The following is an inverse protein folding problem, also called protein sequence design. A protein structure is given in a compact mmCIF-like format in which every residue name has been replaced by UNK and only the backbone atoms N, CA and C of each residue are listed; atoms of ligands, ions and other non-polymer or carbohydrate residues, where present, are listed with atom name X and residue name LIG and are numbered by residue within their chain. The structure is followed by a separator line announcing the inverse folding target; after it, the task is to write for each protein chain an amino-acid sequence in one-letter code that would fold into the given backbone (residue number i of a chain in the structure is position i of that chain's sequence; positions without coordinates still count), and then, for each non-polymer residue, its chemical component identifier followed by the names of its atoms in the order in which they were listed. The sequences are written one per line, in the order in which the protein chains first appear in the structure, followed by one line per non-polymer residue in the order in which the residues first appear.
data_IF_230832301041
#
_entry.id   IF_230832301041
#
_cell.length_a   1.000
_cell.length_b   1.000
_cell.length_c   1.000
_cell.angle_alpha   90.00
_cell.angle_beta   90.00
_cell.angle_gamma   90.00
#
_symmetry.space_group_name_H-M   'P 1'
#
loop_
_entity.id
_entity.type
_entity.pdbx_description
1 polymer ?
#
# COMPACT_ATOMS: atom_id res chain seq x y z
N UNK A 1 -31.83 -0.74 -30.71
CA UNK A 1 -31.01 -0.29 -29.63
C UNK A 1 -30.76 0.71 -30.62
N UNK A 2 -30.98 2.30 -30.54
CA UNK A 2 -30.83 3.17 -31.27
C UNK A 2 -30.16 4.67 -30.44
N UNK A 3 -30.08 5.43 -31.50
CA UNK A 3 -29.17 6.92 -31.34
C UNK A 3 -29.10 6.97 -29.48
N UNK A 4 -29.90 7.19 -28.79
CA UNK A 4 -30.34 7.21 -27.24
C UNK A 4 -29.35 7.03 -26.83
N UNK A 5 -28.23 5.45 -26.96
CA UNK A 5 -26.94 4.69 -26.47
C UNK A 5 -25.86 5.66 -26.47
N UNK A 6 -25.80 6.10 -28.08
CA UNK A 6 -24.78 7.14 -28.35
C UNK A 6 -24.74 8.35 -27.77
N UNK A 7 -26.12 8.96 -28.33
CA UNK A 7 -26.40 10.26 -27.10
C UNK A 7 -25.67 10.68 -25.39
N UNK A 8 -26.41 9.26 -24.59
CA UNK A 8 -25.92 8.86 -23.43
C UNK A 8 -24.52 8.72 -22.95
N UNK A 9 -23.97 8.22 -24.39
CA UNK A 9 -22.34 8.27 -24.09
C UNK A 9 -21.26 9.50 -24.26
N UNK A 10 -22.02 10.16 -25.28
CA UNK A 10 -21.54 11.61 -25.22
C UNK A 10 -21.87 12.62 -24.03
N UNK A 11 -22.63 12.51 -23.41
CA UNK A 11 -23.61 13.47 -22.40
C UNK A 11 -22.16 12.51 -21.53
N UNK A 12 -21.60 11.41 -20.76
CA UNK A 12 -21.13 11.01 -19.92
C UNK A 12 -19.98 11.33 -20.00
N UNK A 13 -19.13 11.14 -21.52
CA UNK A 13 -18.25 11.78 -21.59
C UNK A 13 -18.02 13.50 -21.56
N UNK A 14 -18.71 14.35 -21.67
CA UNK A 14 -18.70 15.79 -21.28
C UNK A 14 -19.11 16.15 -20.19
N UNK A 15 -19.37 15.36 -19.03
CA UNK A 15 -19.70 15.75 -17.93
C UNK A 15 -18.19 14.90 -17.36
N UNK A 16 -17.09 14.00 -17.31
CA UNK A 16 -16.29 13.68 -17.01
C UNK A 16 -15.12 14.75 -17.35
N UNK A 17 -15.40 15.36 -18.97
CA UNK A 17 -14.63 16.46 -19.17
C UNK A 17 -14.49 17.34 -18.04
N UNK A 18 -15.91 17.82 -18.02
CA UNK A 18 -16.21 19.06 -16.66
C UNK A 18 -15.71 18.56 -15.76
N UNK A 19 -15.63 17.17 -14.86
CA UNK A 19 -15.25 16.78 -13.52
C UNK A 19 -13.43 17.35 -13.53
N UNK A 20 -12.88 17.01 -14.56
CA UNK A 20 -11.72 17.02 -14.39
C UNK A 20 -10.86 17.93 -14.76
N UNK A 21 -12.12 19.36 -15.25
CA UNK A 21 -11.49 20.80 -15.74
C UNK A 21 -11.82 21.69 -14.54
N UNK A 22 -12.85 20.98 -14.18
CA UNK A 22 -13.30 21.83 -12.29
C UNK A 22 -12.07 20.97 -10.99
N UNK A 23 -11.60 19.66 -11.63
CA UNK A 23 -10.64 19.48 -10.14
C UNK A 23 -9.27 20.01 -10.65
N UNK A 24 -8.89 20.68 -11.78
CA UNK A 24 -7.66 21.23 -12.46
C UNK A 24 -7.84 22.62 -11.73
N UNK A 25 -8.88 22.99 -11.96
CA UNK A 25 -8.82 24.75 -11.91
C UNK A 25 -9.29 24.77 -9.94
N UNK A 26 -9.46 23.76 -9.48
CA UNK A 26 -9.45 23.55 -7.68
C UNK A 26 -8.44 23.78 -7.51
N UNK A 27 -7.51 22.51 -7.68
CA UNK A 27 -6.08 22.47 -7.44
C UNK A 27 -4.79 23.74 -7.87
N UNK A 28 -5.17 24.55 -9.29
CA UNK A 28 -4.64 25.66 -9.30
C UNK A 28 -4.85 27.03 -8.22
N UNK A 29 -6.44 26.74 -7.86
CA UNK A 29 -6.67 27.97 -7.02
C UNK A 29 -6.26 27.93 -5.60
N UNK A 30 -6.23 26.49 -5.50
CA UNK A 30 -5.83 26.11 -3.80
C UNK A 30 -3.72 25.50 -3.76
N UNK A 31 -3.91 26.19 -4.97
CA UNK A 31 -1.85 25.40 -4.93
C UNK A 31 -1.59 26.54 -3.77
N UNK A 32 -0.62 26.12 -3.09
CA UNK A 32 0.58 26.68 -2.20
C UNK A 32 1.67 27.92 -2.73
N UNK A 33 1.72 28.44 -2.35
CA UNK A 33 3.33 29.64 -2.75
C UNK A 33 4.51 28.82 -3.31
N UNK A 34 5.39 28.78 -4.35
CA UNK A 34 6.05 27.47 -4.80
C UNK A 34 7.44 27.30 -3.96
N UNK A 35 7.58 28.93 -3.38
CA UNK A 35 9.12 28.62 -2.11
C UNK A 35 8.34 27.31 -1.01
N UNK A 36 7.43 27.22 -0.60
CA UNK A 36 6.59 26.07 0.24
C UNK A 36 6.22 25.39 -0.58
N UNK A 37 5.66 25.38 -1.34
CA UNK A 37 6.02 23.59 -2.46
C UNK A 37 7.02 22.95 -2.30
N UNK A 38 8.16 23.42 -3.12
CA UNK A 38 9.45 22.91 -2.79
C UNK A 38 10.20 22.32 -1.62
N UNK A 39 9.50 23.30 0.00
CA UNK A 39 9.72 22.57 0.70
C UNK A 39 9.60 21.36 1.18
N UNK A 40 7.82 21.39 0.65
CA UNK A 40 7.06 20.27 1.31
C UNK A 40 7.36 19.17 0.45
N UNK A 41 8.19 19.38 -1.32
CA UNK A 41 8.28 18.26 -2.43
C UNK A 41 9.66 17.74 -1.74
N UNK A 42 10.58 18.62 -1.27
CA UNK A 42 11.99 17.68 -0.65
C UNK A 42 11.61 16.58 0.95
N UNK A 43 10.37 17.33 1.73
CA UNK A 43 10.10 16.70 2.99
C UNK A 43 9.42 15.69 3.00
N UNK A 44 8.82 15.68 1.54
CA UNK A 44 8.02 14.30 1.78
C UNK A 44 8.27 13.51 0.14
N UNK A 45 9.82 14.00 -0.37
CA UNK A 45 10.17 13.00 -1.08
C UNK A 45 9.65 12.67 -3.10
N UNK A 46 8.77 13.75 -2.91
CA UNK A 46 7.42 13.74 -4.13
C UNK A 46 8.33 13.79 -5.19
N UNK A 47 8.69 12.97 -6.20
CA UNK A 47 9.57 13.23 -7.31
C UNK A 47 9.30 14.00 -8.43
N UNK A 48 10.53 14.73 -9.02
CA UNK A 48 10.24 15.97 -9.84
C UNK A 48 9.12 15.63 -10.83
N UNK A 49 8.97 14.78 -11.19
CA UNK A 49 8.22 14.54 -12.80
C UNK A 49 6.68 14.61 -12.39
N UNK A 50 7.13 14.49 -11.39
CA UNK A 50 4.94 14.14 -10.45
C UNK A 50 4.58 15.53 -10.37
N UNK A 51 3.37 15.96 -10.80
CA UNK A 51 3.19 17.31 -11.02
C UNK A 51 2.24 17.33 -9.28
N UNK A 52 2.50 18.72 -8.59
CA UNK A 52 2.21 18.74 -7.26
C UNK A 52 1.57 20.03 -7.06
N UNK A 53 1.04 20.26 -6.33
CA UNK A 53 0.00 21.43 -6.01
C UNK A 53 -0.22 21.74 -4.46
N UNK A 54 0.55 20.99 -3.73
CA UNK A 54 0.88 21.58 -2.02
C UNK A 54 -0.79 21.06 -1.08
N UNK A 55 -1.75 21.10 -1.97
CA UNK A 55 -3.24 21.31 -1.48
C UNK A 55 -3.43 20.20 0.08
N UNK A 56 -3.79 20.75 0.61
CA UNK A 56 -3.74 19.72 2.46
C UNK A 56 -4.69 18.65 2.15
N UNK A 57 -4.89 17.57 2.94
CA UNK A 57 -5.41 16.53 2.69
C UNK A 57 -7.09 16.42 2.84
N UNK A 58 -7.26 17.70 3.75
CA UNK A 58 -8.71 18.06 4.55
C UNK A 58 -9.19 18.89 3.52
N UNK A 59 -8.98 19.50 2.54
CA UNK A 59 -9.44 20.29 1.81
C UNK A 59 -9.59 19.49 0.46
N UNK A 60 -9.05 18.54 0.49
CA UNK A 60 -9.08 17.40 -0.62
C UNK A 60 -10.24 16.42 -0.37
N UNK A 61 -10.07 16.30 0.69
CA UNK A 61 -11.44 15.56 1.54
C UNK A 61 -12.69 16.23 1.24
N UNK A 62 -12.50 17.76 1.55
CA UNK A 62 -13.84 18.12 1.30
C UNK A 62 -14.77 18.43 -0.19
N UNK A 63 -13.31 18.82 -1.04
CA UNK A 63 -13.87 18.68 -2.22
C UNK A 63 -14.43 17.12 -2.94
N UNK A 64 -13.49 15.76 -2.59
CA UNK A 64 -14.41 14.77 -2.68
C UNK A 64 -15.99 14.41 -2.35
N UNK A 65 -16.11 15.29 -0.77
CA UNK A 65 -17.18 14.97 -0.83
C UNK A 65 -18.31 16.36 -1.97
N UNK A 66 -17.90 17.13 -2.16
CA UNK A 66 -18.81 18.04 -3.18
C UNK A 66 -19.01 16.84 -4.35
N UNK A 67 -17.41 16.61 -5.27
CA UNK A 67 -17.61 15.59 -6.26
C UNK A 67 -18.66 14.42 -6.34
N UNK A 68 -18.24 13.81 -4.93
CA UNK A 68 -19.16 12.58 -4.82
C UNK A 68 -20.58 13.12 -5.02
N UNK A 69 -21.10 14.39 -4.01
CA UNK A 69 -22.43 14.75 -4.45
C UNK A 69 -22.99 14.77 -5.44
N UNK A 70 -22.17 15.71 -6.49
CA UNK A 70 -22.68 15.80 -7.96
C UNK A 70 -22.48 14.19 -8.55
N UNK A 71 -21.97 13.75 -8.34
CA UNK A 71 -22.44 12.16 -8.93
C UNK A 71 -23.15 11.29 -8.40
N UNK A 72 -23.98 11.81 -7.22
CA UNK A 72 -25.03 10.30 -6.49
C UNK A 72 -25.39 9.67 -7.16
N UNK A 73 -25.84 10.34 -8.46
CA UNK A 73 -26.84 9.29 -8.86
C UNK A 73 -26.39 8.41 -10.23
N UNK A 74 -25.03 8.63 -10.50
CA UNK A 74 -24.52 7.46 -11.09
C UNK A 74 -24.46 6.07 -10.48
N UNK A 75 -24.43 5.28 -11.50
CA UNK A 75 -24.14 3.80 -11.24
C UNK A 75 -22.70 4.05 -10.99
N UNK A 76 -21.97 2.34 -10.00
CA UNK A 76 -20.83 2.35 -9.80
C UNK A 76 -19.31 2.85 -11.07
N UNK A 77 -19.95 1.56 -12.24
CA UNK A 77 -19.33 2.04 -13.19
C UNK A 77 -19.19 3.14 -13.92
N UNK A 78 -20.44 4.14 -13.96
CA UNK A 78 -19.93 5.31 -13.90
C UNK A 78 -19.15 6.20 -13.35
N UNK A 79 -19.48 6.13 -11.96
CA UNK A 79 -18.36 6.64 -11.14
C UNK A 79 -17.08 6.26 -11.08
N UNK A 80 -16.97 5.32 -11.43
CA UNK A 80 -15.19 4.71 -11.34
C UNK A 80 -14.55 4.96 -13.07
N UNK A 81 -15.25 5.62 -14.03
CA UNK A 81 -14.74 6.25 -15.14
C UNK A 81 -14.35 7.11 -14.35
N UNK A 82 -14.82 8.45 -13.72
CA UNK A 82 -14.34 9.71 -12.95
C UNK A 82 -13.29 9.25 -11.93
N UNK A 83 -13.11 7.80 -11.40
CA UNK A 83 -11.54 7.64 -10.70
C UNK A 83 -10.95 7.18 -11.75
N UNK A 84 -10.94 6.97 -12.62
CA UNK A 84 -9.98 6.25 -13.79
C UNK A 84 -9.69 7.31 -14.63
N UNK A 85 -10.21 8.45 -14.90
CA UNK A 85 -9.51 9.76 -14.85
C UNK A 85 -8.57 10.62 -14.27
N UNK A 86 -8.95 10.82 -12.96
CA UNK A 86 -8.18 11.13 -11.75
C UNK A 86 -7.08 10.75 -11.58
N UNK A 87 -6.59 9.05 -12.19
CA UNK A 87 -5.72 8.41 -11.78
C UNK A 87 -4.64 8.53 -13.44
N UNK A 88 -5.03 9.13 -14.17
CA UNK A 88 -4.31 8.87 -16.01
C UNK A 88 -2.74 9.17 -15.42
N UNK A 89 -1.96 9.22 -16.26
CA UNK A 89 -0.28 9.24 -15.93
C UNK A 89 0.15 10.40 -16.20
N UNK A 90 -0.86 11.54 -16.54
CA UNK A 90 -0.48 12.95 -16.76
C UNK A 90 -1.18 13.80 -15.19
N UNK A 91 -1.44 13.07 -14.13
CA UNK A 91 -2.56 13.36 -13.13
C UNK A 91 -1.40 13.44 -12.20
N UNK A 92 -1.41 14.73 -11.47
CA UNK A 92 -0.91 15.14 -9.72
C UNK A 92 -1.14 14.34 -8.82
N UNK A 93 -0.17 14.52 -7.85
CA UNK A 93 -0.24 13.48 -6.73
C UNK A 93 -1.50 13.61 -6.06
N UNK A 94 -2.10 15.22 -6.22
CA UNK A 94 -3.54 15.54 -5.60
C UNK A 94 -4.65 15.13 -6.43
N UNK A 95 -4.57 14.59 -7.83
CA UNK A 95 -5.55 14.08 -8.52
C UNK A 95 -5.80 12.32 -7.56
N UNK A 96 -4.16 12.05 -7.60
CA UNK A 96 -4.50 10.26 -7.35
C UNK A 96 -5.14 10.18 -5.98
N UNK A 97 -4.52 11.34 -4.95
CA UNK A 97 -5.66 11.22 -3.97
C UNK A 97 -6.73 11.61 -3.33
N UNK A 98 -7.24 12.76 -4.54
CA UNK A 98 -8.46 12.69 -5.02
C UNK A 98 -9.74 11.53 -5.55
N UNK A 99 -8.86 10.80 -6.60
CA UNK A 99 -9.39 9.37 -6.66
C UNK A 99 -9.71 8.58 -5.55
N UNK A 100 -8.73 8.47 -4.33
CA UNK A 100 -8.60 7.38 -3.55
C UNK A 100 -9.64 7.99 -2.44
N UNK A 101 -10.09 9.30 -2.48
CA UNK A 101 -11.05 10.00 -1.23
C UNK A 101 -12.06 9.62 -2.36
N UNK A 102 -12.52 9.80 -3.47
CA UNK A 102 -13.61 9.30 -4.11
C UNK A 102 -14.19 7.96 -3.91
N UNK A 103 -13.43 7.02 -4.32
CA UNK A 103 -13.79 5.79 -3.26
C UNK A 103 -14.10 5.45 -2.30
N UNK A 104 -13.13 6.37 -1.77
CA UNK A 104 -14.00 5.95 0.19
C UNK A 104 -15.59 6.57 0.46
N UNK A 105 -16.01 7.51 -0.71
CA UNK A 105 -17.12 8.34 -0.25
C UNK A 105 -18.16 7.16 -0.88
N UNK A 106 -17.64 6.02 -1.59
CA UNK A 106 -18.26 5.43 -2.56
C UNK A 106 -18.27 3.82 -1.83
N UNK A 107 -17.77 3.84 -0.49
CA UNK A 107 -17.15 2.31 -0.07
C UNK A 107 -18.40 1.07 0.16
N UNK A 108 -19.76 1.90 0.46
CA UNK A 108 -20.76 0.58 0.40
C UNK A 108 -20.99 -0.53 -0.84
N UNK A 109 -21.02 0.67 -2.05
CA UNK A 109 -20.91 -0.10 -3.54
C UNK A 109 -19.87 -0.80 -3.74
N UNK A 110 -18.45 -1.13 -2.82
CA UNK A 110 -17.15 -1.90 -2.93
C UNK A 110 -17.90 -3.06 -2.09
N UNK A 111 -18.93 -3.28 -1.43
CA UNK A 111 -19.76 -4.75 -0.96
C UNK A 111 -19.89 -5.37 -1.91
N UNK A 112 -20.12 -5.26 -3.59
CA UNK A 112 -19.87 -6.38 -4.24
C UNK A 112 -18.27 -6.59 -5.32
N UNK A 113 -18.60 -7.78 -5.48
CA UNK A 113 -16.79 -8.91 -5.24
C UNK A 113 -16.96 -8.35 -6.58
N UNK A 114 -17.14 -8.61 -7.72
CA UNK A 114 -17.00 -8.00 -8.78
C UNK A 114 -16.45 -6.79 -9.16
N UNK A 115 -17.39 -5.72 -8.46
CA UNK A 115 -16.24 -4.25 -7.89
C UNK A 115 -15.36 -4.10 -7.60
N UNK A 116 -15.30 -5.00 -6.78
CA UNK A 116 -13.94 -5.05 -5.70
C UNK A 116 -12.45 -5.67 -6.72
N UNK A 117 -13.16 -6.50 -7.67
CA UNK A 117 -12.03 -7.23 -8.16
C UNK A 117 -11.55 -6.05 -9.54
N UNK A 118 -12.29 -5.23 -10.06
CA UNK A 118 -12.38 -4.32 -10.74
C UNK A 118 -11.28 -3.58 -10.53
N UNK A 119 -11.65 -2.94 -9.31
CA UNK A 119 -11.15 -1.94 -8.27
C UNK A 119 -9.52 -2.17 -8.15
N UNK A 120 -9.57 -4.01 -7.76
CA UNK A 120 -7.99 -5.04 -7.57
C UNK A 120 -6.83 -4.58 -8.65
N UNK A 121 -7.92 -5.27 -9.89
CA UNK A 121 -7.25 -4.94 -11.06
C UNK A 121 -6.51 -3.91 -11.43
N UNK A 122 -7.46 -2.84 -11.64
CA UNK A 122 -7.02 -1.30 -11.95
C UNK A 122 -5.86 -0.83 -11.00
N UNK A 123 -6.15 -1.28 -9.72
CA UNK A 123 -5.08 -0.68 -8.75
C UNK A 123 -3.62 -1.42 -9.24
N UNK A 124 -3.72 -2.61 -9.35
CA UNK A 124 -2.58 -3.66 -10.33
C UNK A 124 -1.97 -3.16 -11.08
N UNK A 125 -3.19 -2.76 -12.27
CA UNK A 125 -2.60 -2.51 -13.68
C UNK A 125 -1.61 -1.22 -13.65
N UNK A 126 -2.63 -0.15 -12.99
CA UNK A 126 -1.90 1.20 -13.93
C UNK A 126 -1.11 1.75 -12.63
N UNK A 127 -1.05 1.65 -11.34
CA UNK A 127 -0.12 1.97 -9.93
C UNK A 127 1.12 1.18 -9.52
N UNK A 128 1.44 0.12 -10.26
CA UNK A 128 2.63 -0.70 -10.02
C UNK A 128 3.46 0.23 -10.77
N UNK A 129 3.49 0.74 -11.98
CA UNK A 129 4.37 1.73 -13.09
C UNK A 129 4.17 3.35 -12.59
N UNK A 130 3.22 3.73 -11.76
CA UNK A 130 3.34 5.25 -11.87
C UNK A 130 3.68 5.80 -10.40
N UNK A 131 3.47 4.68 -9.27
CA UNK A 131 3.57 4.69 -7.87
C UNK A 131 4.73 4.69 -6.93
N UNK A 132 5.58 6.36 -7.42
CA UNK A 132 6.93 6.16 -6.62
C UNK A 132 6.44 6.39 -5.38
N UNK A 133 5.49 6.92 -4.70
CA UNK A 133 4.84 7.64 -3.35
C UNK A 133 4.68 6.56 -2.32
N UNK A 134 5.03 6.75 -1.38
CA UNK A 134 5.03 5.71 0.09
C UNK A 134 3.41 5.59 0.35
N UNK A 135 2.94 7.36 0.84
CA UNK A 135 1.87 7.65 1.34
C UNK A 135 1.11 7.68 0.65
N UNK A 136 1.21 7.63 -0.67
CA UNK A 136 -0.25 6.94 -1.72
C UNK A 136 -0.71 5.07 -1.68
N UNK A 137 0.98 4.58 -1.59
CA UNK A 137 0.87 3.18 -1.36
C UNK A 137 0.52 3.12 -0.15
N UNK A 138 0.55 3.27 0.93
CA UNK A 138 0.16 3.11 2.03
C UNK A 138 -1.76 3.05 1.95
N UNK A 139 -1.89 4.32 1.84
CA UNK A 139 -3.57 4.85 1.56
C UNK A 139 -3.76 3.54 0.75
N UNK A 140 -3.59 3.24 -0.28
CA UNK A 140 -4.22 2.27 -1.18
C UNK A 140 -4.42 1.12 -0.31
N UNK A 141 -3.38 0.24 0.38
CA UNK A 141 -3.33 -0.43 0.31
C UNK A 141 -4.16 -0.34 2.20
N UNK A 142 -4.48 -0.11 2.89
CA UNK A 142 -4.86 0.38 3.82
C UNK A 142 -6.40 0.82 3.61
N UNK A 143 -6.95 0.78 2.37
CA UNK A 143 -8.13 1.56 2.31
C UNK A 143 -8.78 0.32 1.43
N UNK A 144 -8.23 0.03 0.04
CA UNK A 144 -9.03 -0.31 -0.87
C UNK A 144 -8.66 -1.61 -0.64
N UNK A 145 -7.68 -2.03 -0.20
CA UNK A 145 -6.87 -3.75 -0.04
C UNK A 145 -7.69 -4.07 1.16
N UNK A 146 -7.82 -2.99 2.41
CA UNK A 146 -9.48 -3.87 3.27
C UNK A 146 -10.42 -4.04 2.42
N UNK A 147 -10.75 -3.33 1.96
CA UNK A 147 -12.15 -3.05 1.09
C UNK A 147 -12.71 -4.40 0.92
N UNK A 148 -11.55 -4.59 -0.26
CA UNK A 148 -11.83 -5.49 -1.17
C UNK A 148 -11.76 -7.02 -0.09
N UNK A 149 -11.00 -7.24 1.16
CA UNK A 149 -11.00 -8.22 1.82
C UNK A 149 -11.98 -8.24 3.33
N UNK A 150 -12.38 -6.81 3.39
CA UNK A 150 -13.67 -7.25 3.82
C UNK A 150 -14.51 -7.69 2.95
N UNK A 151 -14.80 -7.88 1.88
CA UNK A 151 -15.88 -7.82 0.78
C UNK A 151 -15.77 -8.99 0.38
N UNK A 152 -14.84 -9.82 0.38
CA UNK A 152 -14.48 -11.11 -0.14
C UNK A 152 -14.87 -12.34 0.92
N UNK A 153 -14.70 -11.48 2.11
CA UNK A 153 -15.48 -12.15 3.33
C UNK A 153 -16.62 -12.55 4.19
N UNK A 154 -17.04 -11.28 3.71
CA UNK A 154 -18.80 -11.53 3.60
C UNK A 154 -19.24 -13.10 2.72
N UNK A 155 -19.00 -13.59 2.00
CA UNK A 155 -18.40 -14.81 1.33
C UNK A 155 -18.37 -15.56 2.43
N UNK A 156 -18.74 -15.87 3.51
CA UNK A 156 -18.02 -16.75 5.16
C UNK A 156 -17.92 -18.24 4.53
N UNK A 157 -16.75 -18.44 3.52
CA UNK A 157 -16.25 -19.69 2.88
C UNK A 157 -14.41 -19.57 3.12
N UNK A 158 -14.44 -20.43 3.64
CA UNK A 158 -12.85 -21.08 4.08
C UNK A 158 -11.82 -21.22 2.68
N UNK A 159 -12.79 -21.96 1.72
CA UNK A 159 -11.74 -21.60 0.35
C UNK A 159 -11.95 -19.87 -0.19
N UNK A 160 -12.81 -19.32 -0.57
CA UNK A 160 -12.43 -18.08 -0.77
C UNK A 160 -11.43 -17.18 0.33
N UNK A 161 -11.61 -17.22 1.72
CA UNK A 161 -10.47 -16.96 2.44
C UNK A 161 -8.83 -17.13 2.19
N UNK A 162 -8.94 -18.82 1.62
CA UNK A 162 -7.70 -18.90 1.10
C UNK A 162 -7.19 -18.42 0.26
N UNK A 163 -8.07 -18.37 -1.25
CA UNK A 163 -8.02 -17.73 -2.60
C UNK A 163 -7.07 -16.08 -2.18
N UNK A 164 -7.86 -15.57 -1.06
CA UNK A 164 -7.04 -14.11 -0.89
C UNK A 164 -5.83 -13.56 -0.62
N UNK A 165 -5.57 -14.93 0.47
CA UNK A 165 -4.17 -15.19 1.31
C UNK A 165 -3.32 -15.56 0.34
N UNK A 166 -3.56 -16.49 -0.56
CA UNK A 166 -2.95 -17.05 -1.78
C UNK A 166 -2.19 -15.96 -2.86
N UNK A 167 -3.68 -15.15 -3.19
CA UNK A 167 -3.27 -13.88 -4.22
C UNK A 167 -2.17 -12.92 -3.60
N UNK A 168 -2.45 -12.54 -2.47
CA UNK A 168 -1.76 -11.54 -0.92
C UNK A 168 -0.24 -12.23 -1.47
N UNK A 169 0.09 -13.34 -1.28
CA UNK A 169 0.81 -14.15 -1.46
C UNK A 169 1.96 -14.29 -2.37
N UNK A 170 1.19 -14.72 -3.86
CA UNK A 170 1.94 -14.84 -4.83
C UNK A 170 2.23 -12.97 -5.29
N UNK A 171 1.13 -11.94 -4.91
CA UNK A 171 1.73 -10.75 -5.67
C UNK A 171 2.68 -10.29 -4.34
N UNK A 172 3.42 -10.49 -3.45
CA UNK A 172 4.17 -10.55 -2.60
C UNK A 172 5.26 -11.31 -3.50
N UNK A 173 5.36 -12.03 -3.90
CA UNK A 173 6.34 -13.02 -4.13
C UNK A 173 6.81 -12.46 -5.66
N UNK A 174 6.06 -12.06 -6.65
CA UNK A 174 5.82 -12.10 -7.79
C UNK A 174 6.99 -10.60 -8.16
N UNK A 175 8.05 -11.16 -9.09
CA UNK A 175 9.08 -9.77 -9.05
C UNK A 175 8.98 -8.84 -9.68
N UNK A 176 8.00 -9.13 -10.97
CA UNK A 176 7.27 -8.28 -11.88
C UNK A 176 6.69 -7.04 -11.10
N UNK A 177 5.99 -7.31 -9.91
CA UNK A 177 5.09 -6.01 -9.04
C UNK A 177 5.91 -5.18 -8.76
N UNK A 178 7.63 -5.36 -8.93
CA UNK A 178 7.89 -3.92 -8.17
C UNK A 178 7.52 -3.40 -6.76
N UNK A 179 8.15 -2.59 -6.09
CA UNK A 179 8.16 -1.95 -4.67
C UNK A 179 6.73 -2.14 -3.97
N UNK A 180 5.36 -1.04 -5.43
CA UNK A 180 4.58 -0.62 -4.83
C UNK A 180 3.58 -2.27 -4.21
N UNK A 181 3.94 -3.15 -5.62
CA UNK A 181 2.93 -4.11 -5.24
C UNK A 181 3.27 -5.22 -4.08
N UNK A 182 4.62 -5.29 -3.63
CA UNK A 182 4.85 -5.93 -2.82
C UNK A 182 4.45 -5.44 -1.26
N UNK A 183 4.84 -4.14 -1.37
CA UNK A 183 4.48 -2.95 -0.06
C UNK A 183 2.77 -3.29 0.21
N UNK A 184 2.55 -2.96 -0.91
CA UNK A 184 0.44 -3.37 -0.98
C UNK A 184 0.10 -4.83 -0.48
N UNK A 185 0.62 -5.67 -1.27
CA UNK A 185 0.30 -6.88 -0.51
C UNK A 185 0.67 -7.34 1.03
N UNK A 186 1.83 -6.74 1.26
CA UNK A 186 1.90 -6.84 2.73
C UNK A 186 0.99 -6.21 3.70
N UNK A 187 0.71 -4.64 3.03
CA UNK A 187 0.10 -4.21 3.81
C UNK A 187 -1.54 -4.17 4.10
N UNK A 188 -1.98 -4.50 3.00
CA UNK A 188 -3.50 -5.41 3.00
C UNK A 188 -4.31 -5.60 4.33
N UNK A 189 -3.45 -6.82 4.27
CA UNK A 189 -3.82 -7.02 5.70
C UNK A 189 -3.79 -6.24 7.09
N UNK A 190 -3.53 -5.43 7.62
CA UNK A 190 -2.65 -4.47 8.58
C UNK A 190 -4.57 -3.79 9.41
N UNK A 191 -5.43 -3.43 8.51
CA UNK A 191 -6.35 -3.19 9.24
C UNK A 191 -7.27 -4.46 9.52
N UNK A 192 -7.11 -6.06 9.14
CA UNK A 192 -7.78 -6.52 8.82
C UNK A 192 -7.81 -7.57 10.41
N UNK A 193 -6.50 -8.03 10.46
CA UNK A 193 -6.17 -8.20 12.24
C UNK A 193 -6.72 -7.68 13.03
N UNK A 194 -7.10 -6.18 12.90
CA UNK A 194 -7.34 -5.83 13.88
C UNK A 194 -9.10 -5.99 14.02
N UNK A 195 -9.76 -6.25 12.99
CA UNK A 195 -11.25 -6.94 12.74
C UNK A 195 -11.39 -8.45 13.38
N UNK A 196 -10.33 -8.74 12.94
CA UNK A 196 -11.06 -10.75 12.88
C UNK A 196 -10.27 -11.07 13.81
N UNK A 197 -9.24 -10.21 14.25
CA UNK A 197 -8.01 -10.97 15.55
C UNK A 197 -7.28 -12.05 15.20
N UNK A 198 -7.14 -12.94 15.84
CA UNK A 198 -6.58 -13.73 16.55
C UNK A 198 -6.04 -15.11 14.52
N UNK A 199 -7.42 -15.28 14.09
CA UNK A 199 -7.51 -16.05 13.15
C UNK A 199 -6.77 -15.30 11.63
N UNK A 200 -6.79 -14.00 12.06
CA UNK A 200 -5.81 -13.22 10.68
C UNK A 200 -4.44 -13.25 10.62
N UNK A 201 -4.19 -13.71 12.15
CA UNK A 201 -2.43 -13.08 12.69
C UNK A 201 -1.34 -13.85 11.37
N UNK A 202 -1.51 -15.26 11.48
CA UNK A 202 -0.40 -16.27 10.91
C UNK A 202 -0.73 -16.02 9.37
N UNK A 203 -1.45 -16.19 8.68
CA UNK A 203 -1.63 -15.65 7.40
C UNK A 203 -1.34 -14.68 7.05
N UNK A 204 -1.30 -13.14 7.73
CA UNK A 204 -0.33 -11.80 7.47
C UNK A 204 0.76 -12.62 7.70
N UNK A 205 1.44 -13.20 8.36
CA UNK A 205 2.71 -13.35 8.87
C UNK A 205 3.53 -14.29 7.59
N UNK A 206 2.43 -15.09 7.31
CA UNK A 206 2.61 -15.69 5.89
C UNK A 206 3.35 -14.99 5.14
N UNK A 207 2.29 -13.59 4.78
CA UNK A 207 2.26 -12.78 3.54
C UNK A 207 3.66 -11.98 3.43
N UNK A 208 4.03 -11.69 4.89
CA UNK A 208 5.33 -11.36 5.24
C UNK A 208 6.33 -11.80 4.72
N UNK A 209 6.56 -13.06 5.01
CA UNK A 209 7.19 -13.89 4.99
C UNK A 209 7.69 -14.35 3.16
N UNK A 210 6.70 -14.28 2.80
CA UNK A 210 6.56 -13.75 1.22
C UNK A 210 7.24 -12.85 0.75
N UNK A 211 7.50 -11.87 1.12
CA UNK A 211 7.74 -10.43 0.67
C UNK A 211 9.03 -10.83 1.42
N UNK A 212 9.38 -11.28 1.95
CA UNK A 212 10.93 -11.01 2.93
C UNK A 212 12.13 -12.31 1.59
N UNK A 213 11.38 -13.18 2.11
CA UNK A 213 12.43 -14.46 1.18
C UNK A 213 12.86 -14.01 -0.49
N UNK A 214 11.87 -13.29 -0.90
CA UNK A 214 12.55 -11.98 -2.31
C UNK A 214 12.98 -10.90 -2.29
N UNK A 215 12.51 -10.33 -1.23
CA UNK A 215 13.51 -9.23 -0.70
C UNK A 215 15.11 -8.93 -0.68
N UNK A 216 15.63 -9.83 -0.15
CA UNK A 216 17.34 -10.26 0.07
C UNK A 216 17.84 -10.46 -1.33
N UNK A 217 16.98 -11.00 -2.73
CA UNK A 217 17.85 -11.20 -3.76
C UNK A 217 18.02 -10.03 -4.45
N UNK A 218 17.40 -8.53 -4.43
CA UNK A 218 17.53 -7.57 -5.26
C UNK A 218 17.79 -6.27 -5.40
N UNK A 219 17.27 -5.51 -4.41
CA UNK A 219 17.43 -4.15 -3.79
C UNK A 219 17.22 -3.11 -2.83
N UNK A 220 18.58 -2.19 -2.85
CA UNK A 220 19.39 -1.58 -1.85
C UNK A 220 17.90 -0.21 -1.70
N UNK A 221 17.52 -0.15 -2.10
CA UNK A 221 16.59 1.53 -2.35
C UNK A 221 15.57 1.50 -1.67
N UNK A 222 14.46 -0.04 -1.90
CA UNK A 222 13.16 -0.68 -1.69
C UNK A 222 12.92 -0.32 0.16
N UNK A 223 14.37 -1.05 0.34
CA UNK A 223 14.19 -1.51 1.92
C UNK A 223 13.57 -0.14 2.78
N UNK A 224 13.42 0.98 2.90
CA UNK A 224 12.99 1.62 3.98
C UNK A 224 11.25 1.80 3.88
N UNK A 225 10.83 1.34 2.64
CA UNK A 225 9.66 1.53 2.60
C UNK A 225 8.97 0.12 2.97
N UNK A 226 9.76 -0.99 2.20
CA UNK A 226 9.13 -2.35 2.59
C UNK A 226 9.65 -2.46 4.11
N UNK A 227 10.55 -2.59 4.60
CA UNK A 227 10.99 -2.14 6.28
C UNK A 227 9.51 -1.78 7.17
N UNK A 228 8.94 -0.69 6.18
CA UNK A 228 8.35 0.31 7.39
C UNK A 228 6.86 -1.02 6.85
N UNK A 229 6.41 -1.32 5.96
CA UNK A 229 5.22 -1.99 5.87
C UNK A 229 5.13 -3.22 6.33
N UNK A 230 6.45 -3.84 7.30
CA UNK A 230 6.83 -5.12 7.41
C UNK A 230 6.59 -4.80 8.70
N UNK A 231 7.32 -3.44 9.38
CA UNK A 231 7.17 -3.10 10.79
C UNK A 231 5.40 -2.70 11.35
N UNK A 232 5.04 -2.36 10.56
CA UNK A 232 3.40 -1.66 10.74
C UNK A 232 2.17 -3.24 10.87
N UNK A 233 2.53 -4.22 9.62
CA UNK A 233 1.97 -5.40 9.84
C UNK A 233 2.10 -5.97 11.26
N UNK A 234 3.37 -6.21 11.73
CA UNK A 234 4.21 -7.32 12.95
C UNK A 234 3.63 -6.68 13.88
N UNK A 235 3.20 -4.88 13.69
CA UNK A 235 2.68 -4.04 15.21
C UNK A 235 1.16 -4.51 15.11
N UNK A 236 0.35 -4.58 14.05
CA UNK A 236 -1.05 -4.70 14.20
C UNK A 236 -1.17 -6.18 14.90
N UNK A 237 -0.50 -7.70 13.94
CA UNK A 237 -0.40 -8.90 14.50
C UNK A 237 0.01 -9.03 16.66
N UNK A 238 1.05 -8.11 17.17
CA UNK A 238 1.68 -7.90 18.19
C UNK A 238 0.23 -7.59 19.05
N UNK A 239 -0.11 -6.40 18.15
CA UNK A 239 -1.39 -5.87 19.19
C UNK A 239 -2.68 -7.22 19.77
N UNK A 240 -2.51 -8.30 18.99
CA UNK A 240 -3.55 -9.32 18.75
C UNK A 240 -2.74 -10.44 19.42
N UNK A 241 -1.63 -10.59 19.01
CA UNK A 241 -1.34 -11.89 19.66
C UNK A 241 0.39 -11.85 19.48
N UNK A 242 1.05 -11.48 20.91
CA UNK A 242 2.87 -10.92 20.92
C UNK A 242 3.36 -11.83 21.04
N UNK A 243 2.83 -13.39 21.40
CA UNK A 243 3.40 -14.47 21.46
C UNK A 243 3.93 -15.06 20.08
N UNK A 244 2.97 -15.18 19.00
CA UNK A 244 3.01 -16.02 18.05
C UNK A 244 4.01 -14.65 17.06
N UNK A 245 4.06 -13.44 17.13
CA UNK A 245 4.75 -12.49 16.18
C UNK A 245 6.00 -12.77 16.76
N UNK A 246 6.65 -13.32 18.31
CA UNK A 246 7.58 -13.46 18.72
C UNK A 246 8.20 -14.59 18.56
N UNK A 247 7.28 -16.02 18.34
CA UNK A 247 7.84 -17.31 17.95
C UNK A 247 8.09 -16.90 16.30
N UNK A 248 7.24 -16.08 15.30
CA UNK A 248 7.84 -15.62 13.49
C UNK A 248 8.93 -14.76 13.57
N UNK A 249 9.32 -14.20 14.41
CA UNK A 249 10.67 -13.49 14.67
C UNK A 249 11.97 -14.30 14.97
N UNK A 250 11.88 -14.77 16.06
CA UNK A 250 12.83 -16.13 16.63
C UNK A 250 12.79 -16.82 15.95
N UNK A 251 11.81 -17.43 14.77
CA UNK A 251 12.34 -18.56 14.03
C UNK A 251 13.00 -18.17 12.61
N UNK A 252 12.66 -16.77 12.27
CA UNK A 252 13.44 -16.24 11.07
C UNK A 252 13.91 -15.33 10.77
N UNK A 253 14.61 -14.77 12.53
CA UNK A 253 15.08 -13.62 12.37
C UNK A 253 16.63 -13.11 11.34
N UNK A 254 16.88 -14.64 10.79
CA UNK A 254 18.33 -14.06 9.69
C UNK A 254 18.07 -14.00 8.80
N UNK A 255 16.35 -13.62 8.15
CA UNK A 255 16.23 -13.02 6.64
C UNK A 255 15.18 -11.68 6.96
N UNK A 256 15.26 -11.39 8.17
CA UNK A 256 14.42 -10.02 8.11
C UNK A 256 15.84 -9.01 8.66
N UNK A 257 15.35 -8.02 8.17
CA UNK A 257 16.28 -7.03 8.00
C UNK A 257 16.64 -6.52 9.53
N UNK A 258 17.93 -6.15 9.67
CA UNK A 258 17.85 -5.83 11.21
C UNK A 258 17.31 -4.56 12.01
N UNK A 259 17.25 -3.63 10.98
CA UNK A 259 16.27 -2.69 11.52
C UNK A 259 14.72 -2.68 11.74
N UNK A 260 14.60 -3.79 11.13
CA UNK A 260 12.75 -4.40 11.67
C UNK A 260 13.03 -4.99 12.98
N UNK A 261 13.82 -5.79 12.75
CA UNK A 261 14.23 -6.65 14.24
C UNK A 261 13.79 -5.45 15.61
N UNK A 262 15.01 -4.57 15.46
CA UNK A 262 15.69 -3.63 16.31
C UNK A 262 14.23 -2.45 15.76
N UNK A 263 13.18 -1.85 15.63
CA UNK A 263 12.50 -1.04 15.80
C UNK A 263 11.28 -1.60 16.36
N UNK A 264 10.79 -3.11 16.37
CA UNK A 264 10.26 -3.63 16.98
C UNK A 264 10.20 -3.40 18.67
N UNK A 265 11.27 -3.07 19.18
CA UNK A 265 11.50 -2.46 20.80
C UNK A 265 10.76 -2.07 21.04
N UNK A 266 9.72 -0.75 20.31
CA UNK A 266 9.43 -0.05 20.94
C UNK A 266 8.09 -0.67 21.55
N UNK A 267 7.70 -1.95 20.96
CA UNK A 267 6.03 -2.28 21.34
C UNK A 267 6.99 -3.41 22.65
N UNK A 268 7.55 -4.34 22.47
CA UNK A 268 8.05 -4.96 23.98
C UNK A 268 8.87 -4.23 24.94
N UNK A 269 8.98 -2.67 24.74
CA UNK A 269 9.88 -2.48 25.98
C UNK A 269 9.21 -2.46 27.40
N UNK A 270 7.93 -2.19 27.41
CA UNK A 270 6.36 -2.43 28.73
C UNK A 270 6.32 -3.81 28.58
N UNK A 271 6.14 -4.75 27.68
CA UNK A 271 5.67 -6.06 27.66
C UNK A 271 6.42 -7.15 28.91
N UNK A 272 5.56 -8.06 29.85
CA UNK A 272 6.49 -8.70 29.97
C UNK A 272 7.22 -9.97 28.98
N UNK A 273 6.89 -10.05 27.87
CA UNK A 273 7.84 -11.23 26.82
C UNK A 273 8.90 -10.40 26.48
N UNK A 274 9.29 -9.09 27.34
CA UNK A 274 10.70 -7.99 26.41
C UNK A 274 12.10 -9.22 26.92
N UNK A 275 12.37 -9.68 27.73
CA UNK A 275 12.97 -10.61 27.89
C UNK A 275 13.54 -11.75 26.57
N UNK A 276 12.47 -12.23 25.93
CA UNK A 276 12.21 -13.60 24.92
C UNK A 276 13.04 -11.80 23.74
N UNK A 277 12.14 -10.80 23.35
CA UNK A 277 12.71 -10.00 22.63
C UNK A 277 13.69 -9.81 22.82
N UNK A 278 14.69 -9.36 23.62
CA UNK A 278 16.13 -9.00 23.87
C UNK A 278 16.93 -10.16 23.90
N UNK A 279 16.76 -11.45 23.38
CA UNK A 279 17.21 -12.37 23.15
C UNK A 279 17.17 -12.71 21.72
N UNK A 280 16.05 -12.23 20.56
CA UNK A 280 15.94 -12.58 19.33
C UNK A 280 17.17 -11.09 18.84
N UNK A 281 16.63 -10.29 19.88
CA UNK A 281 17.85 -8.82 19.20
C UNK A 281 18.85 -9.04 18.68
N UNK A 282 19.85 -9.58 19.99
CA UNK A 282 21.36 -10.07 20.39
C UNK A 282 21.01 -11.49 19.03
N UNK A 283 20.36 -12.19 18.83
CA UNK A 283 20.58 -13.43 18.04
C UNK A 283 20.55 -12.65 16.61
N UNK A 284 20.22 -11.44 15.94
CA UNK A 284 19.67 -10.66 15.19
C UNK A 284 21.08 -9.86 14.86
N UNK A 285 21.84 -9.34 15.79
CA UNK A 285 22.70 -8.30 16.48
C UNK A 285 24.22 -9.13 15.20
N UNK A 286 24.13 -10.45 16.33
CA UNK A 286 25.23 -11.47 16.58
C UNK A 286 25.42 -11.85 14.49
N UNK A 287 24.06 -11.91 13.79
CA UNK A 287 23.95 -12.93 12.40
C UNK A 287 24.49 -11.75 11.50
N UNK A 288 23.83 -10.58 11.68
CA UNK A 288 24.42 -9.27 10.91
C UNK A 288 26.40 -9.31 10.66
N UNK A 289 26.80 -9.10 12.00
CA UNK A 289 28.08 -9.31 12.07
C UNK A 289 28.63 -10.33 11.74
N UNK A 290 28.42 -11.19 11.53
CA UNK A 290 28.68 -13.03 10.69
C UNK A 290 28.77 -12.46 9.49
N UNK A 291 27.36 -11.91 8.55
CA UNK A 291 27.20 -11.92 7.58
C UNK A 291 28.62 -10.69 7.12
N UNK A 292 28.90 -9.75 7.47
CA UNK A 292 29.72 -8.87 6.99
C UNK A 292 31.43 -9.39 6.94
N UNK A 293 31.66 -10.05 8.02
CA UNK A 293 33.19 -11.12 8.30
C UNK A 293 32.71 -11.49 6.78
N UNK A 294 32.38 -12.55 6.62
CA UNK A 294 31.59 -13.49 5.59
C UNK A 294 31.92 -12.38 4.14
N UNK A 295 31.69 -11.19 4.28
CA UNK A 295 31.55 -10.17 2.72
C UNK A 295 32.63 -9.48 3.17
N UNK A 296 33.38 -9.23 3.70
CA UNK A 296 34.62 -9.17 4.20
C UNK A 296 35.99 -9.89 3.11
N UNK A 297 35.68 -10.99 4.09
CA UNK A 297 36.59 -12.46 3.78
C UNK A 297 36.42 -12.37 2.29
N UNK A 298 34.93 -12.27 1.39
CA UNK A 298 35.04 -12.70 0.33
C UNK A 298 36.02 -12.04 -0.66
N UNK A 299 35.66 -10.62 -0.51
CA UNK A 299 35.80 -9.37 -1.13
C UNK A 299 37.77 -9.42 -1.33
N UNK A 300 38.69 -9.95 0.09
CA UNK A 300 40.10 -9.96 -0.39
C UNK A 300 40.28 -11.22 -1.41
N UNK A 301 39.75 -11.81 -1.75
CA UNK A 301 40.50 -13.12 -2.82
C UNK A 301 40.24 -12.53 -4.29
N UNK A 302 39.24 -11.53 -4.80
CA UNK A 302 39.49 -11.16 -5.87
C UNK A 302 40.48 -10.29 -6.41
N UNK A 303 41.50 -10.29 -6.23
CA UNK A 303 42.86 -9.97 -6.81
C UNK A 303 44.10 -11.08 -6.96
N UNK A 304 43.49 -11.80 -8.58
CA UNK A 304 44.50 -12.22 -9.25
C UNK A 304 44.06 -12.83 -10.30
N UNK A 305 44.08 -12.34 -11.29
CA UNK A 305 44.26 -13.43 -12.95
C UNK A 305 43.15 -12.86 -13.85
N UNK A 306 43.04 -11.79 -14.34
CA UNK A 306 43.30 -11.17 -15.75
C UNK A 306 43.34 -9.61 -15.61
#
# INVERSE_FOLDING_TARGET
MSDINILNQIEAVEELNIAQRLTKEFLEHEKIPEDELGKLRIKNKIPEDLEFFGVDISTLREFARMLAKVYRAYDFPRFFKLVEILWTPISSLEEHYLALLLIQTRKKDLSEVDVCLDLWNFIWRDFKENVHDWTLTELIATTIGYQIIETWQAIDDEETNQIIWDSLKEKAADERNGSFGKIFAVMCPVRRIRKLGQSAVLPSLEVVLSAIAKFEAQEKEIGKAMERAIILTLRECAKTDSGIVLQFLDKFYKIFPFNVVKDMRRYYKEDPDKKQYQSILTKAKDYKTKQKIEEEDEDEDEIEEE
#
